data_IF_986788979982
#
_entry.id   IF_986788979982
#
_cell.length_a   1.000
_cell.length_b   1.000
_cell.length_c   1.000
_cell.angle_alpha   90.00
_cell.angle_beta   90.00
_cell.angle_gamma   90.00
#
_symmetry.space_group_name_H-M   'P 1'
#
loop_
_entity.id
_entity.type
_entity.pdbx_description
1 polymer ?
#
# COMPACT_ATOMS: atom_id res chain seq x y z
N UNK A 1 47.77 -2.67 4.98
CA UNK A 1 47.50 -3.56 5.10
C UNK A 1 45.80 -3.53 5.24
N UNK A 2 45.54 -3.22 4.36
CA UNK A 2 43.64 -2.94 4.20
C UNK A 2 42.97 -4.32 4.09
N UNK A 3 42.73 -4.52 5.37
CA UNK A 3 41.47 -5.90 5.70
C UNK A 3 40.64 -6.15 4.42
N UNK A 4 40.50 -6.29 3.72
CA UNK A 4 39.00 -6.74 2.53
C UNK A 4 38.33 -7.49 3.21
N UNK A 5 37.05 -7.32 4.30
CA UNK A 5 36.42 -8.04 4.69
C UNK A 5 35.48 -8.61 3.49
N UNK A 6 35.28 -9.59 3.39
CA UNK A 6 34.43 -10.49 2.55
C UNK A 6 33.44 -10.36 2.63
N UNK A 7 32.71 -10.16 1.88
CA UNK A 7 30.91 -9.30 2.66
C UNK A 7 30.25 -10.83 2.61
N UNK A 8 29.99 -11.71 4.16
CA UNK A 8 29.52 -12.52 3.57
C UNK A 8 28.24 -12.48 2.76
N UNK A 9 27.45 -13.75 1.80
CA UNK A 9 26.35 -13.38 1.43
C UNK A 9 24.98 -13.52 1.96
N UNK A 10 25.04 -13.73 3.30
CA UNK A 10 24.59 -13.33 4.74
C UNK A 10 24.12 -11.86 4.87
N UNK A 11 24.59 -11.08 5.01
CA UNK A 11 25.33 -9.62 5.18
C UNK A 11 24.46 -8.37 4.14
N UNK A 12 24.00 -9.31 3.09
CA UNK A 12 23.42 -8.22 2.19
C UNK A 12 22.04 -7.89 2.51
N UNK A 13 21.43 -6.65 2.41
CA UNK A 13 19.94 -6.39 3.00
C UNK A 13 19.20 -6.59 1.66
N UNK A 14 19.69 -6.63 0.62
CA UNK A 14 18.73 -7.36 -0.75
C UNK A 14 18.46 -8.62 -0.39
N UNK A 15 19.40 -9.61 -0.28
CA UNK A 15 19.07 -10.86 0.18
C UNK A 15 18.01 -11.13 1.37
N UNK A 16 17.66 -10.13 2.47
CA UNK A 16 16.84 -10.10 3.67
C UNK A 16 15.41 -9.87 2.49
N UNK A 17 14.99 -9.11 1.60
CA UNK A 17 13.62 -8.71 1.27
C UNK A 17 13.83 -10.06 -0.38
N UNK A 18 13.46 -11.18 -0.41
CA UNK A 18 13.22 -12.43 -1.16
C UNK A 18 12.27 -11.69 -2.67
N UNK A 19 11.55 -10.74 -2.49
CA UNK A 19 10.79 -10.81 -3.36
C UNK A 19 11.25 -9.25 -4.78
N UNK A 20 12.83 -8.85 -3.96
CA UNK A 20 12.65 -7.53 -4.66
C UNK A 20 13.65 -7.67 -5.68
N UNK A 21 14.64 -8.82 -5.84
CA UNK A 21 15.46 -9.58 -7.19
C UNK A 21 14.24 -10.14 -7.79
N UNK A 22 13.37 -11.16 -7.60
CA UNK A 22 12.72 -11.54 -8.80
C UNK A 22 11.18 -10.36 -8.96
N UNK A 23 11.03 -9.14 -8.56
CA UNK A 23 10.55 -8.38 -8.57
C UNK A 23 11.13 -7.19 -10.01
N UNK A 24 12.22 -7.53 -9.69
CA UNK A 24 13.03 -6.31 -10.30
C UNK A 24 13.64 -7.24 -11.92
N UNK A 25 13.29 -8.46 -11.49
CA UNK A 25 14.40 -8.57 -13.27
C UNK A 25 12.90 -9.05 -13.67
N UNK A 26 11.93 -9.34 -13.05
CA UNK A 26 10.56 -9.06 -14.25
C UNK A 26 9.88 -7.82 -14.49
N UNK A 27 10.58 -6.70 -13.77
CA UNK A 27 10.46 -5.51 -14.60
C UNK A 27 10.94 -5.44 -15.42
N UNK A 28 12.58 -6.00 -15.41
CA UNK A 28 13.34 -5.05 -16.74
C UNK A 28 12.81 -6.25 -17.73
N UNK A 29 12.59 -7.98 -17.74
CA UNK A 29 12.04 -8.89 -18.71
C UNK A 29 11.08 -7.93 -19.43
N UNK A 30 9.59 -7.16 -18.69
CA UNK A 30 8.34 -6.22 -18.86
C UNK A 30 8.95 -5.49 -19.67
N UNK A 31 9.97 -4.66 -19.03
CA UNK A 31 10.08 -3.12 -19.84
C UNK A 31 10.72 -3.52 -21.03
N UNK A 32 11.48 -4.15 -20.94
CA UNK A 32 12.08 -4.48 -22.56
C UNK A 32 10.99 -5.05 -23.60
N UNK A 33 10.28 -6.01 -22.98
CA UNK A 33 9.08 -6.71 -24.07
C UNK A 33 8.47 -5.57 -24.39
N UNK A 34 7.94 -4.79 -23.65
CA UNK A 34 6.97 -3.59 -24.00
C UNK A 34 8.22 -2.56 -25.33
N UNK A 35 9.10 -2.82 -25.19
CA UNK A 35 9.74 -2.01 -26.39
C UNK A 35 10.33 -2.48 -27.62
N UNK A 36 9.91 -3.86 -27.56
CA UNK A 36 10.28 -4.16 -29.09
C UNK A 36 10.92 -5.52 -28.41
N UNK A 37 12.03 -5.38 -27.19
CA UNK A 37 13.37 -6.23 -27.07
C UNK A 37 12.86 -7.54 -26.51
N UNK A 38 12.83 -9.19 -26.72
CA UNK A 38 12.77 -10.37 -26.00
C UNK A 38 13.70 -10.46 -25.28
N UNK A 39 13.86 -10.26 -23.90
CA UNK A 39 15.16 -10.61 -22.96
C UNK A 39 14.73 -11.23 -21.96
N UNK A 40 15.39 -11.94 -21.09
CA UNK A 40 15.26 -12.64 -20.18
C UNK A 40 16.44 -13.12 -19.10
N UNK A 41 16.13 -12.71 -18.06
CA UNK A 41 17.07 -12.71 -16.99
C UNK A 41 17.78 -14.19 -16.79
N UNK A 42 19.22 -14.20 -16.97
CA UNK A 42 19.68 -15.77 -17.12
C UNK A 42 20.47 -15.70 -15.89
N UNK A 43 21.40 -14.45 -15.26
CA UNK A 43 22.06 -14.39 -13.53
C UNK A 43 21.60 -12.97 -12.87
N UNK A 44 21.74 -13.28 -11.54
CA UNK A 44 22.02 -11.98 -11.11
C UNK A 44 23.14 -12.08 -10.09
N UNK A 45 24.19 -10.98 -9.84
CA UNK A 45 25.37 -10.57 -9.32
C UNK A 45 25.42 -9.61 -8.37
N UNK A 46 25.32 -9.64 -6.94
CA UNK A 46 25.18 -9.05 -6.02
C UNK A 46 26.43 -8.42 -6.11
N UNK A 47 26.95 -6.68 -6.42
CA UNK A 47 27.66 -5.87 -6.42
C UNK A 47 27.90 -4.77 -4.89
N UNK A 48 28.65 -4.70 -4.10
CA UNK A 48 28.54 -3.68 -3.36
C UNK A 48 27.57 -2.14 -3.16
N UNK A 49 28.24 -1.53 -4.98
CA UNK A 49 27.12 -0.27 -5.13
C UNK A 49 25.85 -0.66 -5.82
N UNK A 50 25.80 -1.86 -6.41
CA UNK A 50 25.23 -2.22 -7.72
C UNK A 50 24.77 -3.75 -7.57
N UNK A 51 23.48 -3.96 -8.61
CA UNK A 51 23.31 -5.33 -8.39
C UNK A 51 23.16 -5.65 -10.28
N UNK A 52 23.71 -6.46 -10.65
CA UNK A 52 24.04 -6.36 -12.17
C UNK A 52 22.95 -7.26 -12.44
N UNK A 53 22.45 -7.56 -13.53
CA UNK A 53 21.40 -8.92 -13.93
C UNK A 53 21.50 -8.64 -15.18
N UNK A 54 22.57 -10.19 -15.29
CA UNK A 54 22.50 -10.59 -16.69
C UNK A 54 21.44 -11.47 -17.53
N UNK A 55 21.11 -11.16 -18.78
CA UNK A 55 20.34 -11.37 -19.87
C UNK A 55 20.82 -11.65 -21.00
N UNK A 56 19.75 -12.09 -21.16
CA UNK A 56 19.98 -13.43 -22.67
C UNK A 56 19.35 -12.54 -23.50
N UNK A 57 19.22 -12.43 -25.14
CA UNK A 57 18.75 -11.42 -25.75
C UNK A 57 18.53 -12.29 -27.16
N UNK A 58 17.54 -12.06 -27.52
CA UNK A 58 16.68 -12.62 -28.90
C UNK A 58 17.62 -12.17 -29.72
N UNK A 59 18.42 -13.65 -30.72
CA UNK A 59 18.61 -12.92 -31.69
C UNK A 59 18.74 -11.98 -33.02
N UNK A 60 19.44 -11.22 -33.36
CA UNK A 60 19.10 -10.37 -33.87
C UNK A 60 18.68 -8.94 -33.76
N UNK A 61 18.47 -8.90 -32.60
CA UNK A 61 18.15 -7.46 -31.84
C UNK A 61 19.36 -6.88 -31.47
N UNK A 62 19.68 -5.03 -32.37
CA UNK A 62 20.82 -4.99 -32.46
C UNK A 62 21.09 -4.05 -31.11
N UNK A 63 22.40 -4.16 -30.78
CA UNK A 63 22.88 -3.64 -28.80
C UNK A 63 22.55 -2.53 -29.12
N UNK A 64 22.90 -1.43 -29.98
CA UNK A 64 22.31 0.09 -29.84
C UNK A 64 20.90 0.08 -29.69
N UNK A 65 19.89 -0.77 -29.58
CA UNK A 65 18.66 -0.46 -29.17
C UNK A 65 18.68 -0.80 -27.44
N UNK A 66 19.28 -1.57 -27.34
CA UNK A 66 19.04 -2.32 -25.96
C UNK A 66 20.03 -1.05 -24.67
N UNK A 67 20.96 -0.40 -25.50
CA UNK A 67 21.86 0.49 -24.49
C UNK A 67 21.53 1.71 -24.67
N UNK A 68 20.24 2.47 -25.27
CA UNK A 68 19.65 3.72 -25.87
C UNK A 68 18.35 3.66 -24.63
N UNK A 69 17.55 2.68 -24.48
CA UNK A 69 16.97 1.88 -23.69
C UNK A 69 17.26 2.18 -21.76
N UNK A 70 18.41 2.59 -21.31
CA UNK A 70 18.71 2.70 -20.24
C UNK A 70 18.15 3.84 -19.72
N UNK A 71 17.48 4.98 -19.96
CA UNK A 71 16.66 5.60 -19.09
C UNK A 71 15.16 4.90 -18.94
N UNK A 72 14.81 4.40 -19.71
CA UNK A 72 13.61 3.76 -19.60
C UNK A 72 13.30 2.95 -18.66
N UNK A 73 14.97 2.28 -18.65
CA UNK A 73 14.58 0.82 -18.08
C UNK A 73 15.19 1.38 -16.58
N UNK A 74 15.83 2.62 -16.07
CA UNK A 74 15.92 3.29 -15.16
C UNK A 74 14.71 4.04 -14.49
N UNK A 75 13.92 4.35 -15.28
CA UNK A 75 12.65 4.47 -14.68
C UNK A 75 11.59 3.45 -13.95
N UNK A 76 11.75 2.46 -15.07
CA UNK A 76 10.08 1.46 -14.68
C UNK A 76 11.11 0.87 -13.51
N UNK A 77 12.54 0.50 -13.36
CA UNK A 77 13.07 0.12 -11.72
C UNK A 77 12.92 0.97 -10.29
N UNK A 78 12.80 2.72 -11.16
CA UNK A 78 12.72 3.62 -10.36
C UNK A 78 14.02 3.52 -9.34
N UNK A 79 15.28 3.80 -10.55
CA UNK A 79 16.70 3.38 -10.08
C UNK A 79 17.17 4.84 -8.94
N UNK A 80 17.51 4.93 -7.84
CA UNK A 80 17.54 5.70 -6.50
C UNK A 80 18.43 6.84 -7.34
N UNK A 81 19.35 6.47 -8.58
CA UNK A 81 20.28 7.76 -9.06
C UNK A 81 19.38 8.26 -10.42
N UNK A 82 18.70 7.91 -10.72
CA UNK A 82 17.80 8.06 -12.07
C UNK A 82 18.54 7.80 -13.25
N UNK A 83 19.47 6.84 -13.16
CA UNK A 83 20.37 6.04 -14.33
C UNK A 83 20.22 4.38 -14.01
N UNK A 84 21.10 4.00 -15.05
CA UNK A 84 21.22 3.05 -15.20
C UNK A 84 22.37 2.33 -15.88
N UNK A 85 23.39 1.05 -15.48
CA UNK A 85 24.63 0.90 -16.73
C UNK A 85 24.16 0.25 -17.60
N UNK A 86 24.17 -0.11 -18.57
CA UNK A 86 24.30 -1.22 -20.07
C UNK A 86 26.06 -1.54 -19.89
N UNK A 87 26.07 -2.44 -20.08
CA UNK A 87 27.15 -3.19 -20.43
C UNK A 87 26.67 -4.38 -22.16
N UNK A 88 27.00 -3.90 -22.60
CA UNK A 88 26.43 -4.83 -24.29
C UNK A 88 27.64 -4.85 -24.88
N UNK A 89 28.31 -6.08 -25.38
CA UNK A 89 28.16 -7.52 -24.80
C UNK A 89 29.10 -7.10 -23.36
N UNK A 90 29.23 -8.31 -22.62
CA UNK A 90 29.68 -8.47 -21.94
C UNK A 90 30.76 -8.81 -22.07
N UNK A 91 32.21 -8.74 -22.08
CA UNK A 91 33.54 -9.24 -22.18
C UNK A 91 33.77 -10.97 -21.83
N UNK A 92 33.62 -11.97 -23.03
CA UNK A 92 33.67 -13.18 -22.53
C UNK A 92 32.31 -13.79 -22.50
N UNK A 93 31.46 -13.34 -22.94
CA UNK A 93 29.98 -13.48 -22.31
C UNK A 93 28.99 -13.88 -23.54
N UNK A 94 28.15 -14.59 -23.36
CA UNK A 94 27.18 -14.14 -24.74
C UNK A 94 25.82 -12.96 -23.95
N UNK A 95 25.94 -12.29 -22.98
CA UNK A 95 25.02 -11.87 -22.32
C UNK A 95 25.02 -10.46 -22.27
N UNK A 96 24.01 -9.42 -21.72
CA UNK A 96 24.43 -8.35 -21.50
C UNK A 96 23.78 -7.81 -20.20
N UNK A 97 24.55 -6.99 -19.86
CA UNK A 97 24.25 -6.59 -18.31
C UNK A 97 23.37 -5.58 -18.16
N UNK A 98 22.68 -5.50 -16.95
CA UNK A 98 21.91 -4.15 -16.64
C UNK A 98 22.40 -3.98 -15.35
N UNK A 99 23.05 -2.90 -14.97
CA UNK A 99 23.68 -2.39 -13.63
C UNK A 99 22.78 -1.60 -12.90
N UNK A 100 21.98 -2.09 -11.72
CA UNK A 100 20.81 -0.91 -10.63
C UNK A 100 21.57 -0.77 -9.52
N UNK A 101 21.88 0.83 -9.50
CA UNK A 101 22.65 0.84 -8.22
C UNK A 101 21.69 0.99 -7.29
N UNK A 102 22.97 0.82 -5.85
CA UNK A 102 21.98 0.12 -4.86
C UNK A 102 22.39 1.34 -3.76
N UNK A 103 21.57 1.76 -2.85
CA UNK A 103 21.54 2.37 -1.63
C UNK A 103 21.56 1.75 -0.59
N UNK A 104 22.63 1.35 -0.14
CA UNK A 104 22.59 0.65 1.43
C UNK A 104 21.60 1.56 1.86
N UNK A 105 22.30 2.78 2.60
CA UNK A 105 21.68 3.85 3.85
C UNK A 105 20.69 3.74 3.47
N UNK A 106 20.03 4.22 2.64
CA UNK A 106 18.43 4.26 1.91
C UNK A 106 17.75 3.31 2.59
N UNK A 107 17.98 2.07 1.67
CA UNK A 107 17.02 1.09 1.82
C UNK A 107 17.14 0.45 3.16
N UNK A 108 17.93 0.51 4.14
CA UNK A 108 18.34 0.29 5.41
C UNK A 108 17.60 1.31 6.46
N UNK A 109 17.65 2.48 6.23
CA UNK A 109 16.83 3.69 6.57
C UNK A 109 15.39 3.26 6.63
N UNK A 110 14.59 2.82 5.49
CA UNK A 110 13.66 2.40 4.66
C UNK A 110 13.06 1.59 5.68
N UNK A 111 13.54 0.29 5.68
CA UNK A 111 13.22 -0.66 6.28
C UNK A 111 13.23 -0.31 7.71
N UNK A 112 13.86 0.34 8.73
CA UNK A 112 13.98 0.64 10.14
C UNK A 112 12.32 1.71 10.48
N UNK A 113 12.41 2.44 9.14
CA UNK A 113 11.04 2.93 9.62
C UNK A 113 9.92 2.16 9.15
N UNK A 114 9.47 1.63 8.55
CA UNK A 114 8.53 0.60 8.18
C UNK A 114 8.38 -0.04 9.39
N UNK A 115 9.34 -0.58 10.25
CA UNK A 115 9.35 -1.53 11.19
C UNK A 115 9.03 -0.59 11.85
N UNK A 116 9.31 0.38 12.39
CA UNK A 116 8.85 1.32 13.25
C UNK A 116 7.14 2.20 13.77
N UNK A 117 6.61 2.05 12.16
CA UNK A 117 5.49 2.17 11.97
C UNK A 117 4.50 0.90 12.77
N UNK A 118 4.90 -0.28 11.88
CA UNK A 118 4.27 -1.24 12.36
C UNK A 118 4.40 -1.25 14.17
N UNK A 119 5.54 -1.47 14.90
CA UNK A 119 5.77 -1.37 16.27
C UNK A 119 4.33 -0.24 16.61
N UNK A 120 4.30 0.79 16.41
CA UNK A 120 3.42 1.98 16.67
C UNK A 120 1.71 1.35 16.74
N UNK A 121 1.53 1.33 15.39
CA UNK A 121 0.04 0.94 15.11
C UNK A 121 -0.54 -0.38 15.98
N UNK A 122 0.88 -1.37 16.54
CA UNK A 122 0.36 -2.42 17.60
C UNK A 122 0.38 -1.63 19.04
N UNK A 123 0.93 -0.81 19.41
CA UNK A 123 1.22 -0.10 20.57
C UNK A 123 -0.43 0.92 20.52
N UNK A 124 -0.63 1.20 19.51
CA UNK A 124 -2.28 2.57 19.83
C UNK A 124 -3.49 1.36 19.38
N UNK A 125 -3.06 0.15 18.78
CA UNK A 125 -4.29 -0.93 18.84
C UNK A 125 -4.17 -1.22 20.23
N UNK A 126 -3.29 -1.76 21.45
CA UNK A 126 -3.36 -2.18 22.81
C UNK A 126 -3.56 -1.03 23.39
N UNK A 127 -3.55 0.28 23.35
CA UNK A 127 -3.87 1.63 24.15
C UNK A 127 -5.30 1.81 24.01
N UNK A 128 -6.37 1.92 23.01
CA UNK A 128 -7.57 1.60 22.68
C UNK A 128 -8.44 0.77 23.03
N UNK A 129 -7.85 -0.55 23.53
CA UNK A 129 -8.26 -1.92 24.01
C UNK A 129 -8.22 -1.70 25.50
N UNK A 130 -7.81 -0.22 26.29
CA UNK A 130 -7.17 0.03 27.73
C UNK A 130 -8.43 1.32 28.39
N UNK A 131 -8.85 2.16 27.18
CA UNK A 131 -9.42 3.28 27.06
C UNK A 131 -10.90 2.78 27.17
N UNK A 132 -11.55 1.83 26.89
CA UNK A 132 -12.57 1.71 26.51
C UNK A 132 -13.33 0.76 28.82
N UNK A 133 -12.53 1.19 29.30
CA UNK A 133 -13.08 0.39 30.82
C UNK A 133 -13.62 1.24 31.59
N UNK A 134 -13.54 2.57 31.46
CA UNK A 134 -14.10 3.92 32.25
C UNK A 134 -15.43 4.16 31.07
N UNK A 135 -16.53 4.12 31.83
CA UNK A 135 -17.99 5.04 31.50
C UNK A 135 -19.07 5.06 30.61
N UNK A 136 -19.38 3.62 30.34
CA UNK A 136 -20.52 3.69 29.66
C UNK A 136 -22.09 3.58 30.52
N UNK A 137 -22.38 4.74 30.87
CA UNK A 137 -23.72 4.78 31.58
C UNK A 137 -24.46 4.53 30.48
N UNK A 138 -24.64 3.34 30.80
CA UNK A 138 -25.68 2.32 29.93
C UNK A 138 -27.16 3.43 30.76
N UNK A 139 -27.98 3.51 30.28
CA UNK A 139 -29.42 3.57 30.26
C UNK A 139 -30.07 2.87 31.04
N UNK A 140 -30.58 2.49 32.81
CA UNK A 140 -31.32 1.46 33.01
C UNK A 140 -32.36 1.16 32.70
N UNK A 141 -32.64 -0.09 31.90
CA UNK A 141 -34.22 -0.42 31.72
C UNK A 141 -35.59 -0.72 32.42
N UNK A 142 -36.60 -0.09 32.84
CA UNK A 142 -37.49 -0.31 33.88
C UNK A 142 -37.59 -1.71 34.01
N UNK A 143 -37.36 -1.66 35.47
CA UNK A 143 -36.87 -3.15 36.07
C UNK A 143 -38.50 -3.98 36.19
N UNK A 144 -39.24 -3.21 35.81
CA UNK A 144 -41.17 -3.77 36.83
C UNK A 144 -41.96 -3.58 35.71
N UNK A 145 -42.67 -4.53 35.80
CA UNK A 145 -44.19 -4.68 34.71
C UNK A 145 -45.21 -3.09 34.63
N UNK A 146 -44.75 -2.04 35.79
CA UNK A 146 -45.89 -0.67 36.07
C UNK A 146 -44.82 0.32 35.09
N UNK A 147 -43.34 0.11 34.98
CA UNK A 147 -42.81 0.89 34.12
C UNK A 147 -43.07 0.45 33.11
N UNK A 148 -42.92 -0.57 32.32
CA UNK A 148 -42.99 -0.75 31.11
C UNK A 148 -44.50 -0.24 30.62
N UNK A 149 -45.77 -0.58 30.96
CA UNK A 149 -47.13 -0.49 30.69
C UNK A 149 -46.85 1.90 30.97
N UNK A 150 -46.10 2.26 31.91
CA UNK A 150 -46.18 3.39 32.01
C UNK A 150 -45.22 4.25 30.59
N UNK A 151 -44.39 3.59 30.14
CA UNK A 151 -44.03 4.18 28.67
C UNK A 151 -44.96 3.59 27.06
N UNK A 152 -45.59 2.51 27.00
CA UNK A 152 -46.59 1.97 26.35
C UNK A 152 -47.75 2.97 26.57
N UNK A 153 -48.01 3.56 27.76
CA UNK A 153 -49.08 4.78 27.56
C UNK A 153 -48.47 6.03 27.05
N UNK A 154 -47.54 6.43 27.49
CA UNK A 154 -47.08 7.39 26.83
C UNK A 154 -46.79 7.44 25.41
N UNK A 155 -46.43 6.12 24.67
CA UNK A 155 -45.91 6.45 23.15
C UNK A 155 -47.74 6.37 22.89
N UNK A 156 -48.91 5.51 23.36
CA UNK A 156 -50.06 5.56 22.47
C UNK A 156 -51.02 7.38 23.13
N UNK A 157 -50.76 7.73 24.03
CA UNK A 157 -50.93 8.91 24.22
C UNK A 157 -50.10 10.47 23.44
N UNK A 158 -49.06 9.89 23.11
CA UNK A 158 -48.50 11.12 21.90
C UNK A 158 -48.98 10.56 20.25
N UNK A 159 -49.43 9.27 20.18
CA UNK A 159 -49.99 8.72 19.01
C UNK A 159 -51.07 9.32 18.65
N UNK A 160 -51.93 9.44 20.13
CA UNK A 160 -53.29 9.83 19.65
C UNK A 160 -53.33 11.18 19.79
N UNK A 161 -52.47 11.56 20.54
CA UNK A 161 -52.20 13.43 20.33
C UNK A 161 -51.73 13.94 18.67
N UNK A 162 -50.80 13.32 18.48
CA UNK A 162 -50.95 13.17 16.88
C UNK A 162 -52.06 13.02 15.82
N UNK A 163 -52.73 12.36 16.02
CA UNK A 163 -53.69 11.63 15.26
C UNK A 163 -54.95 13.03 15.56
N UNK A 164 -55.23 13.70 16.41
CA UNK A 164 -56.00 14.15 16.89
C UNK A 164 -55.96 16.11 16.62
N UNK A 165 -54.30 16.74 16.65
CA UNK A 165 -53.60 17.49 15.44
C UNK A 165 -54.00 17.34 14.13
N UNK A 166 -53.51 16.10 13.15
CA UNK A 166 -54.29 15.70 11.35
C UNK A 166 -55.84 15.69 11.64
N UNK A 167 -56.18 15.59 12.08
CA UNK A 167 -57.69 15.38 12.22
C UNK A 167 -58.63 16.59 12.20
N UNK A 168 -57.99 18.34 13.27
CA UNK A 168 -58.04 18.93 13.49
C UNK A 168 -57.77 20.08 12.41
N UNK A 169 -56.51 19.99 11.60
CA UNK A 169 -55.80 20.58 10.19
C UNK A 169 -56.80 20.22 9.33
N UNK A 170 -57.05 19.05 9.08
CA UNK A 170 -57.88 18.81 8.05
C UNK A 170 -59.03 19.48 8.26
N UNK A 171 -59.97 19.15 8.91
CA UNK A 171 -61.31 19.67 9.33
C UNK A 171 -61.22 21.26 8.94
N UNK A 172 -60.06 21.82 9.78
CA UNK A 172 -59.93 23.55 9.43
C UNK A 172 -59.84 23.87 7.66
N UNK A 173 -59.28 22.86 7.24
CA UNK A 173 -58.89 23.05 5.53
C UNK A 173 -60.20 22.88 5.10
N UNK A 174 -61.81 21.82 5.13
CA UNK A 174 -62.21 21.82 4.59
C UNK A 174 -63.54 22.20 4.98
N UNK A 175 -63.32 23.15 6.16
CA UNK A 175 -64.43 24.52 6.28
C UNK A 175 -63.39 26.19 5.71
N UNK A 176 -63.04 25.60 5.09
CA UNK A 176 -61.99 27.02 4.25
C UNK A 176 -61.77 28.27 4.97
N UNK A 177 -61.26 27.95 6.42
CA UNK A 177 -60.99 28.86 7.22
C UNK A 177 -59.25 29.22 7.21
N UNK A 178 -58.66 28.79 6.16
CA UNK A 178 -57.19 29.26 5.58
C UNK A 178 -57.23 30.66 4.68
N UNK A 179 -57.22 31.74 4.80
CA UNK A 179 -56.85 32.64 4.40
C UNK A 179 -55.22 32.93 4.95
N UNK A 180 -54.49 32.79 4.33
CA UNK A 180 -53.45 33.85 4.27
C UNK A 180 -52.34 33.15 4.22
N UNK A 181 -51.24 34.19 3.62
CA UNK A 181 -49.47 33.53 3.24
C UNK A 181 -49.25 34.95 4.76
#
# INVERSE_FOLDING_TARGET
>A
MVKIKKIKKSDDPRVGDKNLIPRNAAIIEQTLDSLGITARVAEVNYRPKDTEFCLEIALGTPLESITKLHKDVAMALASPTGDVDIEAPIPGRSLIAIRLPFDKQRYEAAINAFKLRQKEEKRNSKKSRTTDKTKTDRPEFPKTIRDYLAVVFYIIAGILDITTQYLRKLGNFIEGRDRQF
#
